data_IF_532246715125
#
_entry.id   IF_532246715125
#
_cell.length_a   1.000
_cell.length_b   1.000
_cell.length_c   1.000
_cell.angle_alpha   90.00
_cell.angle_beta   90.00
_cell.angle_gamma   90.00
#
_symmetry.space_group_name_H-M   'P 1'
#
loop_
_entity.id
_entity.type
_entity.pdbx_description
1 polymer ?
#
# COMPACT_ATOMS: atom_id res chain seq x y z
N UNK A 1 -12.27 48.07 22.21
CA UNK A 1 -12.84 47.06 21.34
C UNK A 1 -13.62 45.86 22.23
N UNK A 2 -14.73 45.26 22.18
CA UNK A 2 -14.90 44.30 23.17
C UNK A 2 -14.11 42.81 22.33
N UNK A 3 -12.95 42.38 23.75
CA UNK A 3 -12.73 41.30 23.30
C UNK A 3 -13.93 39.91 22.65
N UNK A 4 -13.97 38.79 21.60
CA UNK A 4 -14.45 37.87 21.58
C UNK A 4 -13.68 36.95 22.80
N UNK A 5 -14.14 36.45 24.17
CA UNK A 5 -14.13 35.37 24.30
C UNK A 5 -14.92 34.42 23.71
N UNK A 6 -14.03 33.48 23.01
CA UNK A 6 -14.55 32.51 22.76
C UNK A 6 -14.51 31.46 23.65
N UNK A 7 -16.44 31.19 23.51
CA UNK A 7 -17.09 30.38 24.78
C UNK A 7 -16.15 29.05 24.44
N UNK A 8 -15.64 28.49 24.96
CA UNK A 8 -15.02 27.17 25.30
C UNK A 8 -16.88 26.41 24.88
N UNK A 9 -16.86 25.66 23.25
CA UNK A 9 -17.94 25.07 23.43
C UNK A 9 -18.57 24.01 24.32
N UNK A 10 -19.50 24.21 24.50
CA UNK A 10 -20.45 22.67 25.65
C UNK A 10 -19.79 21.63 25.14
N UNK A 11 -19.14 20.73 26.52
CA UNK A 11 -18.78 19.88 26.68
C UNK A 11 -19.94 18.35 26.03
N UNK A 12 -20.03 18.30 24.60
CA UNK A 12 -20.53 17.67 23.61
C UNK A 12 -20.26 16.05 24.77
N UNK A 13 -21.04 15.38 24.83
CA UNK A 13 -20.83 13.89 25.70
C UNK A 13 -20.37 13.47 24.89
N UNK A 14 -18.31 13.34 25.60
CA UNK A 14 -17.64 12.27 24.69
C UNK A 14 -18.59 10.60 24.86
N UNK A 15 -19.21 10.43 23.99
CA UNK A 15 -19.48 9.19 23.88
C UNK A 15 -18.29 8.13 23.46
N UNK A 16 -17.99 7.10 24.61
CA UNK A 16 -16.85 5.93 24.90
C UNK A 16 -17.82 4.57 24.04
N UNK A 17 -17.61 4.12 23.53
CA UNK A 17 -17.93 2.39 22.96
C UNK A 17 -16.32 1.75 23.13
N UNK A 18 -17.08 0.56 23.23
CA UNK A 18 -16.23 -0.58 23.04
C UNK A 18 -15.62 -0.81 20.97
N UNK A 19 -14.55 -1.43 20.67
CA UNK A 19 -14.10 -1.02 19.59
C UNK A 19 -14.78 -2.14 18.62
N UNK A 20 -15.10 -1.91 17.12
CA UNK A 20 -15.87 -2.72 16.77
C UNK A 20 -14.46 -3.83 15.76
N UNK A 21 -15.39 -4.57 15.48
CA UNK A 21 -14.60 -6.09 14.81
C UNK A 21 -13.19 -5.77 14.62
N UNK A 22 -13.25 -4.51 13.17
CA UNK A 22 -12.41 -4.20 12.08
C UNK A 22 -11.19 -3.37 13.21
N UNK A 23 -11.87 -2.80 14.21
CA UNK A 23 -10.76 -1.45 14.98
C UNK A 23 -9.93 -2.47 16.21
N UNK A 24 -11.01 -3.86 16.29
CA UNK A 24 -10.26 -4.95 17.54
C UNK A 24 -9.32 -5.60 16.70
N UNK A 25 -9.51 -6.39 15.38
CA UNK A 25 -8.92 -6.73 14.73
C UNK A 25 -7.33 -6.60 14.58
N UNK A 26 -7.41 -5.33 13.87
CA UNK A 26 -5.98 -4.40 13.65
C UNK A 26 -4.95 -3.71 15.25
N UNK A 27 -5.57 -3.58 16.27
CA UNK A 27 -5.11 -3.83 17.43
C UNK A 27 -4.44 -4.95 17.71
N UNK A 28 -5.41 -5.93 17.54
CA UNK A 28 -4.78 -7.84 17.86
C UNK A 28 -3.45 -7.95 16.93
N UNK A 29 -3.79 -7.61 15.88
CA UNK A 29 -2.50 -7.37 14.83
C UNK A 29 -0.96 -7.62 15.23
N UNK A 30 -1.66 -5.91 15.31
CA UNK A 30 -0.08 -4.98 16.19
C UNK A 30 0.40 -5.50 17.30
N UNK A 31 -0.35 -6.22 18.40
CA UNK A 31 -0.35 -6.24 20.08
C UNK A 31 0.17 -7.64 19.73
N UNK A 32 -0.13 -8.91 18.82
CA UNK A 32 0.65 -9.86 18.73
C UNK A 32 1.65 -9.76 17.76
N UNK A 33 1.93 -9.18 17.60
CA UNK A 33 3.56 -8.46 16.61
C UNK A 33 4.47 -7.63 17.71
N UNK A 34 3.90 -7.15 18.52
CA UNK A 34 4.79 -6.57 19.42
C UNK A 34 5.03 -7.71 20.39
N UNK A 35 4.54 -9.12 20.66
CA UNK A 35 5.00 -9.58 21.38
C UNK A 35 5.94 -10.15 21.18
N UNK A 36 6.57 -10.42 19.82
CA UNK A 36 7.45 -11.29 19.07
C UNK A 36 8.54 -10.42 18.69
N UNK A 37 8.43 -8.98 18.37
CA UNK A 37 9.39 -8.15 18.14
C UNK A 37 9.91 -7.24 19.41
N UNK A 38 11.31 -7.42 19.41
CA UNK A 38 11.45 -6.80 20.62
C UNK A 38 11.24 -5.14 20.34
N UNK A 39 11.64 -4.48 18.86
CA UNK A 39 11.59 -3.37 18.43
C UNK A 39 10.40 -2.71 18.54
N UNK A 40 9.18 -3.13 18.57
CA UNK A 40 7.53 -3.20 18.17
C UNK A 40 6.94 -3.30 19.55
N UNK A 41 7.72 -4.07 20.21
CA UNK A 41 7.07 -3.97 21.91
C UNK A 41 6.79 -2.96 22.68
N UNK A 42 8.02 -2.10 23.11
CA UNK A 42 7.85 -0.63 23.42
C UNK A 42 7.99 0.39 22.44
N UNK A 43 6.56 0.72 21.45
CA UNK A 43 7.33 1.84 20.14
C UNK A 43 7.01 2.97 21.03
N UNK A 44 6.99 3.62 22.30
CA UNK A 44 7.21 4.58 23.10
C UNK A 44 8.11 4.46 23.28
N UNK A 45 8.87 4.13 23.89
CA UNK A 45 10.28 4.62 24.61
C UNK A 45 11.31 3.98 23.01
N UNK A 46 11.11 3.30 21.86
CA UNK A 46 11.84 3.28 21.31
C UNK A 46 12.06 4.61 19.99
N UNK A 47 10.73 5.22 19.91
CA UNK A 47 10.74 6.47 20.03
C UNK A 47 11.46 7.62 20.72
N UNK A 48 11.50 7.60 21.89
CA UNK A 48 12.51 8.16 22.82
C UNK A 48 13.72 8.07 22.73
N UNK A 49 14.05 7.06 22.22
CA UNK A 49 15.47 6.62 22.24
C UNK A 49 15.85 6.86 20.74
N UNK A 50 15.05 7.87 20.11
CA UNK A 50 15.70 7.76 18.51
C UNK A 50 15.37 6.90 17.60
N UNK A 51 14.84 5.78 17.96
CA UNK A 51 14.93 4.11 16.91
C UNK A 51 12.96 4.25 16.36
N UNK A 52 13.31 3.85 15.01
CA UNK A 52 11.89 3.91 14.41
C UNK A 52 11.48 2.20 14.61
N UNK A 53 9.93 2.01 14.45
CA UNK A 53 9.70 0.94 14.45
C UNK A 53 10.16 -0.01 13.24
N UNK A 54 10.06 -1.37 13.63
CA UNK A 54 10.38 -2.33 13.16
C UNK A 54 9.43 -2.46 11.50
N UNK A 55 10.07 -2.94 10.21
CA UNK A 55 9.27 -2.38 8.67
C UNK A 55 7.74 -3.04 8.73
N UNK A 56 7.50 -4.16 9.23
CA UNK A 56 6.11 -4.55 9.70
C UNK A 56 5.26 -4.19 10.48
N UNK A 57 5.98 -3.46 11.78
CA UNK A 57 5.32 -2.86 12.90
C UNK A 57 5.00 -1.29 12.28
N UNK A 58 5.71 -0.60 11.14
CA UNK A 58 5.11 0.00 10.29
C UNK A 58 3.74 0.12 9.40
N UNK A 59 3.58 -1.17 8.98
CA UNK A 59 2.50 -1.65 8.09
C UNK A 59 1.48 -1.89 8.74
N UNK A 60 1.75 -2.29 9.83
CA UNK A 60 0.58 -2.84 11.22
C UNK A 60 -0.04 -1.16 12.03
N UNK A 61 1.02 0.06 12.13
CA UNK A 61 0.63 1.19 12.60
C UNK A 61 -0.03 1.96 11.39
N UNK A 62 0.05 1.65 10.28
CA UNK A 62 -0.12 2.08 9.31
C UNK A 62 -1.48 1.95 9.03
N UNK A 63 -2.15 0.55 9.26
CA UNK A 63 -3.46 -0.32 9.18
C UNK A 63 -4.29 0.18 10.38
N UNK A 64 -3.50 0.61 11.42
CA UNK A 64 -4.12 0.92 12.67
C UNK A 64 -4.79 2.51 12.47
N UNK A 65 -4.08 3.78 11.71
CA UNK A 65 -3.79 4.63 12.01
C UNK A 65 -5.37 4.62 10.89
N UNK A 66 -5.75 3.27 10.13
CA UNK A 66 -6.97 4.26 8.88
C UNK A 66 -8.18 3.92 10.08
N UNK A 67 -8.16 2.75 10.66
CA UNK A 67 -9.77 3.44 12.06
C UNK A 67 -9.89 4.17 13.31
N UNK A 68 -8.36 4.28 13.83
CA UNK A 68 -8.28 4.95 15.19
C UNK A 68 -6.84 6.11 14.63
N UNK A 69 -7.33 7.30 15.48
CA UNK A 69 -6.87 8.34 15.30
C UNK A 69 -6.76 9.14 16.77
N UNK A 70 -5.35 9.14 17.16
CA UNK A 70 -5.26 9.97 18.72
C UNK A 70 -5.91 10.99 18.31
N UNK A 71 -6.50 11.87 19.66
CA UNK A 71 -6.61 13.46 20.02
C UNK A 71 -6.33 13.39 21.66
N UNK A 72 -5.36 14.75 21.99
CA UNK A 72 -5.34 14.90 23.20
C UNK A 72 -5.05 13.95 24.12
N UNK A 73 -4.45 12.40 23.51
CA UNK A 73 -4.14 11.40 24.21
C UNK A 73 -5.32 10.31 24.24
N UNK A 74 -6.25 10.67 23.52
CA UNK A 74 -7.30 9.62 23.33
C UNK A 74 -7.59 8.99 21.96
N UNK A 75 -8.03 7.58 21.98
CA UNK A 75 -8.30 7.23 20.63
C UNK A 75 -9.52 7.59 20.35
N UNK A 76 -9.75 7.93 19.04
CA UNK A 76 -10.99 7.95 18.35
C UNK A 76 -11.34 7.35 16.99
N UNK A 77 -12.29 7.35 16.89
CA UNK A 77 -12.54 6.21 15.83
C UNK A 77 -12.79 7.30 14.38
N UNK A 78 -11.97 7.35 13.17
CA UNK A 78 -12.06 7.54 12.38
C UNK A 78 -12.90 7.34 11.45
N UNK A 79 -13.47 5.99 11.45
CA UNK A 79 -14.95 6.08 10.50
C UNK A 79 -16.05 6.56 11.05
N UNK A 80 -15.86 7.07 12.33
CA UNK A 80 -17.32 7.82 12.88
C UNK A 80 -17.12 9.56 12.82
N UNK A 81 -15.74 9.38 12.72
CA UNK A 81 -15.53 11.10 12.26
C UNK A 81 -16.27 11.56 10.93
N UNK A 82 -15.77 10.33 9.97
CA UNK A 82 -16.44 10.36 8.39
C UNK A 82 -18.31 10.78 8.43
N UNK A 83 -18.49 10.27 9.48
CA UNK A 83 -20.18 10.21 9.53
C UNK A 83 -20.60 11.39 10.35
N UNK A 84 -19.82 12.28 10.78
CA UNK A 84 -19.89 13.41 11.96
C UNK A 84 -20.34 13.12 13.17
N UNK A 85 -19.46 11.93 13.51
CA UNK A 85 -19.66 11.50 15.15
C UNK A 85 -18.22 11.20 15.63
N UNK A 86 -17.79 12.03 16.67
CA UNK A 86 -16.59 12.02 17.32
C UNK A 86 -17.02 10.75 18.91
N UNK A 87 -16.49 9.52 18.11
CA UNK A 87 -16.67 8.86 19.43
C UNK A 87 -15.61 7.87 20.26
N UNK A 88 -15.08 7.92 21.19
CA UNK A 88 -14.19 7.61 21.68
C UNK A 88 -14.13 6.30 21.59
N UNK A 89 -13.22 5.50 21.07
CA UNK A 89 -12.81 4.31 20.98
C UNK A 89 -12.14 3.69 22.59
N UNK A 90 -12.16 2.31 23.20
CA UNK A 90 -11.61 1.88 24.45
C UNK A 90 -11.02 1.09 23.96
N UNK A 91 -9.84 1.03 24.16
CA UNK A 91 -8.78 0.32 23.71
C UNK A 91 -9.17 -1.00 24.76
N UNK A 92 -8.90 -1.87 24.53
CA UNK A 92 -8.74 -3.54 25.18
C UNK A 92 -7.85 -3.85 25.82
N UNK A 93 -7.95 -4.19 27.46
CA UNK A 93 -6.54 -4.01 28.00
C UNK A 93 -5.38 -4.63 27.00
N UNK A 94 -5.90 -6.19 26.45
CA UNK A 94 -4.77 -7.21 25.90
C UNK A 94 -4.31 -6.41 25.29
N UNK A 95 -4.33 -5.19 24.77
CA UNK A 95 -3.86 -4.15 23.41
C UNK A 95 -3.04 -3.10 23.72
N UNK A 96 -2.71 -2.88 25.38
CA UNK A 96 -2.07 -1.99 25.66
C UNK A 96 -1.07 -1.22 24.89
N UNK A 97 -0.21 -2.40 24.02
CA UNK A 97 0.55 -1.29 23.65
C UNK A 97 0.47 -0.53 22.21
N UNK A 98 -1.22 -0.51 22.09
CA UNK A 98 -1.35 0.02 20.97
C UNK A 98 -1.76 1.87 21.85
N UNK A 99 -2.03 1.85 22.89
CA UNK A 99 -2.10 3.05 23.58
C UNK A 99 -0.35 3.74 23.63
N UNK A 100 0.22 2.88 23.50
CA UNK A 100 1.93 3.73 23.61
C UNK A 100 2.27 3.47 21.87
N UNK A 101 1.58 3.08 21.29
CA UNK A 101 2.01 3.45 20.11
C UNK A 101 1.26 5.02 19.38
N UNK A 102 -0.02 4.96 20.03
CA UNK A 102 -0.38 5.84 19.24
C UNK A 102 -0.42 7.33 20.32
N UNK A 103 0.43 7.55 21.57
CA UNK A 103 1.26 8.15 21.90
C UNK A 103 2.50 8.60 22.18
N UNK A 104 3.58 7.47 20.89
CA UNK A 104 4.40 8.04 20.02
C UNK A 104 3.86 8.47 18.97
N UNK A 105 2.70 8.11 17.90
CA UNK A 105 2.51 9.09 16.87
C UNK A 105 2.16 10.24 17.33
N UNK A 106 1.57 10.96 17.75
CA UNK A 106 0.88 12.17 18.88
C UNK A 106 2.36 12.93 19.12
N UNK A 107 3.23 12.43 19.59
CA UNK A 107 4.40 13.22 19.66
C UNK A 107 5.25 13.19 18.25
N UNK A 108 4.69 12.50 17.21
CA UNK A 108 5.91 12.93 16.21
C UNK A 108 6.55 11.90 15.56
N UNK A 109 6.09 10.57 16.05
CA UNK A 109 6.42 8.90 15.55
C UNK A 109 6.73 9.32 13.51
N UNK A 110 7.38 9.00 13.08
CA UNK A 110 7.02 9.25 11.19
C UNK A 110 7.04 7.67 10.88
N UNK A 111 5.94 7.40 10.79
CA UNK A 111 6.05 6.22 10.04
C UNK A 111 6.19 5.74 8.19
N UNK A 112 7.49 5.08 8.45
CA UNK A 112 7.98 5.12 6.87
C UNK A 112 6.78 3.92 6.18
N UNK A 113 5.80 4.75 5.65
CA UNK A 113 5.01 3.64 4.91
C UNK A 113 6.22 3.98 3.94
N UNK A 114 6.66 2.71 2.74
CA UNK A 114 6.90 2.55 1.58
C UNK A 114 6.70 3.36 0.45
N UNK A 115 5.41 4.40 0.32
CA UNK A 115 5.81 5.35 -0.76
C UNK A 115 6.78 6.03 -0.86
N UNK A 116 8.54 5.45 -1.26
CA UNK A 116 9.11 6.34 -2.17
C UNK A 116 8.24 6.76 -2.94
N UNK A 117 7.88 8.09 -2.74
CA UNK A 117 7.82 8.93 -3.44
C UNK A 117 9.06 8.59 -4.29
N UNK A 118 8.75 8.24 -5.63
CA UNK A 118 10.11 8.04 -6.48
C UNK A 118 10.65 9.63 -7.02
N UNK A 119 11.44 9.79 -7.08
CA UNK A 119 11.85 11.57 -6.91
C UNK A 119 11.35 11.77 -8.27
N UNK A 120 10.66 12.88 -8.30
CA UNK A 120 10.34 13.75 -9.74
C UNK A 120 11.39 13.96 -10.10
N UNK A 121 11.75 13.37 -11.18
CA UNK A 121 13.05 13.96 -12.06
C UNK A 121 12.44 14.83 -12.69
N UNK A 122 12.26 16.22 -12.52
CA UNK A 122 12.26 16.99 -13.53
C UNK A 122 13.36 17.24 -14.77
N UNK A 123 12.87 16.48 -16.05
CA UNK A 123 13.78 16.62 -17.15
C UNK A 123 13.59 18.25 -17.72
N UNK A 124 14.57 18.78 -17.11
CA UNK A 124 14.97 20.11 -17.67
C UNK A 124 15.25 20.05 -19.00
N UNK A 125 13.97 20.35 -20.11
CA UNK A 125 14.62 20.34 -21.76
C UNK A 125 16.28 21.44 -21.81
N UNK A 126 16.97 20.96 -22.20
CA UNK A 126 18.38 21.80 -22.87
C UNK A 126 17.68 22.79 -23.16
N UNK A 127 18.45 24.09 -23.98
CA UNK A 127 17.92 24.79 -24.70
C UNK A 127 18.25 24.35 -26.12
N UNK A 128 17.28 24.42 -27.00
CA UNK A 128 17.61 23.56 -28.45
C UNK A 128 18.62 24.95 -28.92
N UNK A 129 19.50 24.19 -29.10
CA UNK A 129 20.74 25.18 -30.02
C UNK A 129 20.11 24.85 -31.68
N UNK A 130 19.82 25.89 -32.29
CA UNK A 130 19.53 26.07 -33.37
C UNK A 130 20.37 25.10 -34.16
N UNK A 131 19.86 23.90 -35.13
CA UNK A 131 20.55 23.77 -36.43
C UNK A 131 20.93 24.36 -37.38
N UNK A 132 22.16 24.66 -37.17
CA UNK A 132 22.74 24.97 -38.50
C UNK A 132 22.72 24.19 -40.04
N UNK A 133 22.18 24.44 -40.79
CA UNK A 133 22.22 23.81 -42.07
C UNK A 133 23.43 23.42 -42.63
N UNK A 134 24.04 21.53 -42.10
CA UNK A 134 24.84 21.38 -43.75
C UNK A 134 24.67 20.51 -44.35
N UNK A 135 25.05 20.56 -45.54
CA UNK A 135 24.55 19.68 -46.82
C UNK A 135 24.69 18.21 -46.96
N UNK A 136 24.17 17.86 -47.96
CA UNK A 136 23.72 16.41 -47.98
C UNK A 136 25.16 15.76 -48.57
N UNK A 137 25.69 14.66 -47.29
CA UNK A 137 26.84 13.84 -47.79
C UNK A 137 26.06 12.33 -48.21
N UNK A 138 26.34 11.84 -49.43
CA UNK A 138 26.27 10.51 -50.13
C UNK A 138 26.20 9.45 -49.29
N UNK A 139 25.55 8.72 -49.29
CA UNK A 139 25.18 7.25 -48.52
C UNK A 139 26.38 6.25 -48.90
N UNK A 140 27.18 5.65 -47.95
CA UNK A 140 27.82 4.71 -47.99
C UNK A 140 27.51 3.62 -46.81
N UNK A 141 26.63 2.65 -47.39
CA UNK A 141 26.35 2.13 -46.81
C UNK A 141 27.82 0.85 -46.07
N UNK A 142 27.85 0.99 -44.81
CA UNK A 142 28.86 0.12 -43.96
C UNK A 142 28.35 -0.74 -43.49
N UNK A 143 28.50 -2.35 -43.80
CA UNK A 143 27.80 -3.31 -43.31
C UNK A 143 28.85 -3.37 -41.90
N UNK A 144 28.34 -3.58 -40.84
CA UNK A 144 29.10 -4.06 -39.35
C UNK A 144 28.10 -5.65 -38.96
N UNK A 145 29.27 -6.80 -38.39
CA UNK A 145 28.30 -7.46 -38.41
C UNK A 145 27.94 -7.30 -36.21
N UNK A 146 26.51 -7.09 -36.20
CA UNK A 146 26.51 -7.58 -34.59
C UNK A 146 26.44 -8.55 -33.98
N UNK A 147 27.72 -8.41 -33.33
CA UNK A 147 27.87 -9.81 -32.41
C UNK A 147 26.60 -9.62 -31.33
N UNK A 148 25.66 -10.56 -31.26
CA UNK A 148 24.82 -10.20 -30.16
C UNK A 148 25.08 -11.84 -29.03
N UNK A 149 25.41 -11.01 -28.30
CA UNK A 149 25.78 -11.88 -26.86
C UNK A 149 24.34 -12.16 -26.25
N UNK A 150 23.78 -13.43 -26.06
CA UNK A 150 22.84 -13.92 -25.11
C UNK A 150 23.29 -14.10 -23.82
N UNK A 151 22.98 -13.17 -23.14
CA UNK A 151 22.73 -13.43 -21.70
C UNK A 151 22.20 -14.81 -21.06
N UNK A 152 22.58 -15.29 -20.90
CA UNK A 152 22.23 -16.57 -19.92
C UNK A 152 20.91 -16.39 -18.79
N UNK A 153 19.75 -16.65 -19.41
CA UNK A 153 18.84 -16.95 -17.78
C UNK A 153 18.75 -17.64 -17.03
N UNK A 154 19.46 -17.21 -15.46
CA UNK A 154 19.47 -18.13 -14.28
C UNK A 154 17.99 -18.34 -14.45
N UNK A 155 17.61 -19.57 -14.26
CA UNK A 155 16.92 -20.57 -13.38
C UNK A 155 16.10 -19.78 -12.27
N UNK A 156 14.85 -19.27 -12.95
CA UNK A 156 13.48 -19.12 -11.37
C UNK A 156 12.81 -20.52 -11.55
N UNK A 157 12.81 -21.26 -10.36
CA UNK A 157 11.78 -22.52 -9.98
C UNK A 157 10.74 -21.76 -10.81
N UNK A 158 10.02 -23.38 -11.30
CA UNK A 158 8.28 -23.67 -11.48
C UNK A 158 7.55 -22.71 -10.56
N UNK A 159 6.98 -22.61 -10.27
CA UNK A 159 5.25 -22.29 -9.79
C UNK A 159 4.43 -21.28 -10.45
N UNK A 160 3.72 -21.72 -11.12
CA UNK A 160 2.03 -21.32 -11.75
C UNK A 160 2.03 -19.80 -11.54
N UNK A 161 2.27 -18.90 -12.22
CA UNK A 161 1.15 -17.58 -12.73
C UNK A 161 0.94 -17.66 -14.33
N UNK A 162 -0.18 -18.21 -14.55
CA UNK A 162 -0.54 -17.75 -15.94
C UNK A 162 -1.42 -16.32 -16.10
N UNK A 163 0.03 -15.57 -16.38
CA UNK A 163 -0.53 -14.09 -16.72
C UNK A 163 -1.12 -14.12 -18.36
N UNK A 164 -2.21 -14.25 -18.40
CA UNK A 164 -3.10 -13.68 -19.63
C UNK A 164 -2.17 -12.24 -20.10
N UNK A 165 -1.01 -12.16 -20.94
CA UNK A 165 -0.30 -11.64 -22.05
C UNK A 165 -1.45 -11.07 -22.60
N UNK A 166 -2.01 -9.83 -23.04
CA UNK A 166 -2.77 -9.40 -23.61
C UNK A 166 -1.68 -9.62 -25.53
N UNK A 167 -2.83 -10.24 -26.18
CA UNK A 167 -2.10 -10.45 -27.64
C UNK A 167 -1.23 -9.36 -28.53
N UNK A 168 0.52 -9.78 -28.96
CA UNK A 168 0.66 -9.42 -30.39
C UNK A 168 -0.08 -9.49 -31.50
N UNK A 169 -0.53 -8.38 -32.29
CA UNK A 169 -1.20 -8.26 -33.41
C UNK A 169 -0.79 -8.39 -34.68
N UNK A 170 -0.30 -10.09 -34.50
CA UNK A 170 0.14 -10.42 -36.09
C UNK A 170 -0.65 -11.81 -36.69
N UNK A 171 -1.26 -11.77 -37.42
CA UNK A 171 -2.01 -12.91 -38.09
C UNK A 171 -1.60 -14.21 -38.09
N UNK A 172 0.14 -15.03 -37.45
CA UNK A 172 0.30 -16.41 -37.73
C UNK A 172 -0.25 -17.14 -36.64
N UNK A 173 -1.11 -16.84 -35.80
CA UNK A 173 -1.87 -18.04 -34.80
C UNK A 173 -3.16 -18.46 -35.83
N UNK A 174 -3.43 -18.26 -36.79
CA UNK A 174 -4.88 -18.77 -37.41
C UNK A 174 -4.55 -19.81 -38.30
N UNK A 175 -3.09 -20.60 -38.59
CA UNK A 175 -3.52 -21.90 -39.16
C UNK A 175 -3.03 -22.79 -37.89
N UNK A 176 -3.43 -22.84 -36.87
CA UNK A 176 -3.40 -23.64 -35.76
C UNK A 176 -4.51 -24.08 -35.29
N UNK A 177 -5.89 -23.63 -35.74
CA UNK A 177 -7.34 -24.00 -35.37
C UNK A 177 -7.22 -25.40 -36.76
N UNK A 178 -6.75 -26.25 -36.24
CA UNK A 178 -7.17 -27.69 -37.09
C UNK A 178 -6.79 -29.09 -36.23
N UNK A 179 -7.12 -29.26 -35.60
CA UNK A 179 -7.89 -30.63 -35.13
C UNK A 179 -8.40 -31.31 -34.71
N UNK A 180 -9.45 -32.30 -33.90
CA UNK A 180 -10.30 -32.55 -32.84
C UNK A 180 -9.61 -33.54 -31.83
N UNK A 181 -9.94 -34.01 -30.97
CA UNK A 181 -9.76 -34.89 -30.24
C UNK A 181 -9.71 -34.31 -28.59
N UNK A 182 -11.78 -34.58 -27.89
CA UNK A 182 -11.53 -35.42 -26.93
C UNK A 182 -12.63 -34.80 -26.13
N UNK A 183 -13.86 -36.14 -25.97
CA UNK A 183 -15.22 -35.59 -25.55
C UNK A 183 -15.25 -35.08 -24.13
N UNK A 184 -14.99 -34.79 -23.30
CA UNK A 184 -16.20 -34.89 -22.02
C UNK A 184 -17.47 -33.74 -21.86
N UNK A 185 -18.48 -34.23 -22.49
CA UNK A 185 -19.49 -33.25 -22.29
C UNK A 185 -20.36 -33.68 -20.47
N UNK A 186 -19.86 -32.57 -19.70
CA UNK A 186 -20.64 -32.41 -18.35
C UNK A 186 -22.27 -32.38 -18.44
N UNK A 187 -22.77 -33.40 -18.63
CA UNK A 187 -24.26 -34.00 -18.67
C UNK A 187 -24.91 -33.00 -17.20
N UNK A 188 -25.75 -32.02 -17.29
CA UNK A 188 -26.61 -31.62 -16.10
C UNK A 188 -28.21 -31.90 -16.26
N UNK A 189 -27.99 -33.16 -15.11
CA UNK A 189 -29.45 -33.44 -15.34
C UNK A 189 -30.63 -32.47 -14.35
N UNK A 190 -31.71 -32.56 -15.17
CA UNK A 190 -32.53 -31.36 -15.03
C UNK A 190 -33.76 -32.14 -14.44
N UNK A 191 -34.06 -31.66 -13.22
CA UNK A 191 -34.99 -33.00 -12.51
C UNK A 191 -35.37 -31.80 -10.75
N UNK A 192 -36.35 -30.94 -10.63
CA UNK A 192 -37.71 -30.98 -10.93
C UNK A 192 -38.34 -29.82 -10.26
N UNK A 193 -38.84 -29.08 -11.47
CA UNK A 193 -40.23 -28.46 -11.37
C UNK A 193 -41.51 -29.20 -11.34
N UNK A 194 -42.41 -28.92 -10.55
CA UNK A 194 -43.50 -29.66 -10.29
C UNK A 194 -44.65 -28.61 -9.94
#
# INVERSE_FOLDING_TARGET
MPSVIREIGAERPILSRAPRDDEKYVMERYSQHALRCPACSRPYETFCSGRSLCGRGNLYATSLLQYVYQKCGQPYSLVDREYGRYIQVQIPRDCQVVNDLLNALDKGLVLTTRRQTAPVVIHNPKPVTEPQQEQPRIVQRRTTPATIIPNNSLNLSRNSLYIYRRGSLYGVDLSRQSSPSSAQRVRIPNTYLR
#
